data_IF_488062317872
#
_entry.id   IF_488062317872
#
_cell.length_a   1.000
_cell.length_b   1.000
_cell.length_c   1.000
_cell.angle_alpha   90.00
_cell.angle_beta   90.00
_cell.angle_gamma   90.00
#
_symmetry.space_group_name_H-M   'P 1'
#
loop_
_entity.id
_entity.type
_entity.pdbx_description
1 polymer ?
#
# COMPACT_ATOMS: atom_id res chain seq x y z
N UNK A 1 4.83 0.52 -9.27
CA UNK A 1 4.32 1.21 -9.09
C UNK A 1 4.32 2.32 -8.02
N UNK A 2 4.76 1.87 -6.89
CA UNK A 2 4.72 2.43 -5.60
C UNK A 2 5.61 3.74 -5.63
N UNK A 3 6.79 3.85 -6.78
CA UNK A 3 7.64 4.95 -6.75
C UNK A 3 6.25 6.32 -6.92
N UNK A 4 5.88 6.23 -8.00
CA UNK A 4 4.66 7.28 -8.16
C UNK A 4 3.84 7.63 -7.00
N UNK A 5 3.53 6.92 -6.32
CA UNK A 5 2.67 7.17 -5.08
C UNK A 5 3.24 7.80 -4.19
N UNK A 6 4.74 7.73 -3.87
CA UNK A 6 6.04 8.29 -3.04
C UNK A 6 5.97 9.68 -3.48
N UNK A 7 5.83 10.46 -2.17
CA UNK A 7 6.46 12.13 -3.12
C UNK A 7 7.86 12.04 -2.62
N UNK A 8 8.73 11.85 -1.88
CA UNK A 8 10.07 11.56 -2.20
C UNK A 8 10.86 10.86 -3.06
N UNK A 9 9.68 10.03 -3.46
CA UNK A 9 10.33 9.10 -5.04
C UNK A 9 9.86 10.07 -6.40
N UNK A 10 8.52 10.28 -6.65
CA UNK A 10 8.01 11.09 -7.45
C UNK A 10 7.71 12.62 -7.14
N UNK A 11 9.10 12.83 -8.00
CA UNK A 11 9.56 14.93 -8.30
C UNK A 11 9.11 15.29 -9.20
N UNK A 12 8.29 14.54 -10.30
CA UNK A 12 7.27 15.19 -11.35
C UNK A 12 6.32 16.32 -10.74
N UNK A 13 6.47 17.27 -11.85
CA UNK A 13 5.44 18.89 -11.74
C UNK A 13 4.15 18.53 -12.56
N UNK A 14 4.35 17.62 -13.79
CA UNK A 14 3.11 17.50 -14.25
C UNK A 14 1.99 16.72 -13.41
N UNK A 15 0.74 16.43 -14.67
CA UNK A 15 -0.19 15.52 -13.63
C UNK A 15 -0.36 14.08 -13.26
N UNK A 16 0.95 13.95 -13.35
CA UNK A 16 1.36 12.29 -12.63
C UNK A 16 1.99 12.62 -11.26
N UNK A 17 2.40 13.86 -10.90
CA UNK A 17 2.91 14.56 -9.68
C UNK A 17 2.53 15.54 -8.52
N UNK A 18 2.98 15.52 -7.47
CA UNK A 18 2.51 16.68 -6.68
C UNK A 18 1.47 15.97 -5.93
N UNK A 19 0.36 16.18 -5.83
CA UNK A 19 -0.58 16.16 -5.14
C UNK A 19 -1.05 14.65 -5.29
N UNK A 20 -1.56 13.98 -4.28
CA UNK A 20 -2.03 12.50 -3.93
C UNK A 20 -2.61 11.99 -5.04
N UNK A 21 -4.37 12.13 -5.87
CA UNK A 21 -4.61 12.00 -7.06
C UNK A 21 -3.88 11.88 -8.06
N UNK A 22 -2.70 13.05 -8.21
CA UNK A 22 -2.09 12.91 -9.08
C UNK A 22 -0.92 11.53 -8.79
N UNK A 23 -0.11 11.46 -8.06
CA UNK A 23 0.49 10.42 -7.91
C UNK A 23 -0.10 9.35 -8.17
N UNK A 24 -1.64 9.20 -7.83
CA UNK A 24 -2.52 7.39 -7.67
C UNK A 24 -3.13 7.89 -9.16
N UNK A 25 -2.85 8.64 -10.29
CA UNK A 25 -3.45 8.58 -11.78
C UNK A 25 -2.79 7.30 -12.27
N UNK A 26 -1.70 7.10 -12.14
CA UNK A 26 -0.97 6.26 -13.11
C UNK A 26 -1.64 4.80 -12.68
N UNK A 27 -1.63 4.45 -11.50
CA UNK A 27 -1.89 3.58 -10.94
C UNK A 27 -3.33 2.96 -11.43
N UNK A 28 -4.32 4.25 -11.03
CA UNK A 28 -5.82 3.94 -11.36
C UNK A 28 -5.93 4.13 -13.01
N UNK A 29 -5.34 4.80 -13.63
CA UNK A 29 -5.25 4.44 -15.12
C UNK A 29 -5.51 3.17 -15.62
N UNK A 30 -4.01 2.57 -15.27
CA UNK A 30 -3.77 1.30 -15.22
C UNK A 30 -5.11 0.15 -14.88
N UNK A 31 -4.78 0.10 -13.75
CA UNK A 31 -6.06 -0.57 -13.33
C UNK A 31 -7.43 -0.56 -14.09
N UNK A 32 -8.19 0.67 -14.48
CA UNK A 32 -9.05 0.69 -15.29
C UNK A 32 -8.81 0.13 -16.60
N UNK A 33 -7.85 0.46 -17.30
CA UNK A 33 -7.56 0.05 -18.42
C UNK A 33 -7.89 -1.63 -18.65
N UNK A 34 -6.72 -2.31 -17.69
CA UNK A 34 -6.72 -4.09 -17.21
C UNK A 34 -8.04 -4.08 -16.88
N UNK A 35 -9.36 -3.73 -16.27
CA UNK A 35 -10.53 -3.80 -16.34
C UNK A 35 -11.65 -3.61 -17.52
N UNK A 36 -11.12 -2.70 -18.08
CA UNK A 36 -11.71 -2.58 -19.33
C UNK A 36 -11.19 -3.80 -20.15
N UNK A 37 -9.96 -4.41 -20.36
CA UNK A 37 -9.51 -5.76 -20.98
C UNK A 37 -9.84 -7.16 -20.87
N UNK A 38 -9.67 -7.18 -19.38
CA UNK A 38 -10.36 -8.85 -19.42
C UNK A 38 -11.80 -8.93 -18.65
N UNK A 39 -12.54 -7.49 -18.60
CA UNK A 39 -13.97 -7.92 -18.34
C UNK A 39 -14.27 -7.67 -16.54
N UNK A 40 -15.49 -7.89 -16.35
CA UNK A 40 -15.89 -8.16 -15.02
C UNK A 40 -16.06 -8.87 -14.17
N UNK A 41 -15.75 -10.25 -14.94
CA UNK A 41 -15.40 -11.70 -14.11
C UNK A 41 -13.90 -12.35 -13.93
N UNK A 42 -13.10 -11.04 -14.85
CA UNK A 42 -12.02 -11.87 -14.26
C UNK A 42 -11.40 -11.04 -13.21
N UNK A 43 -10.60 -11.95 -12.08
CA UNK A 43 -10.32 -10.79 -10.79
C UNK A 43 -9.00 -10.11 -11.13
N UNK A 44 -8.94 -9.14 -10.82
CA UNK A 44 -7.56 -7.86 -10.79
C UNK A 44 -7.19 -8.04 -9.23
N UNK A 45 -5.92 -8.17 -9.37
CA UNK A 45 -5.36 -8.11 -7.52
C UNK A 45 -4.55 -6.94 -7.84
N UNK A 46 -4.22 -5.91 -6.82
CA UNK A 46 -2.80 -4.81 -6.38
C UNK A 46 -2.62 -5.22 -5.31
N UNK A 47 -0.83 -5.02 -5.56
CA UNK A 47 -0.09 -5.03 -4.28
C UNK A 47 0.24 -3.61 -3.88
N UNK A 48 -0.35 -3.05 -2.51
CA UNK A 48 -0.14 -1.26 -2.50
C UNK A 48 0.49 -2.15 -1.41
N UNK A 49 1.68 -0.63 -1.13
CA UNK A 49 2.37 -0.46 0.40
C UNK A 49 1.16 0.51 1.30
N UNK A 50 1.32 -0.47 2.37
CA UNK A 50 0.41 0.51 3.58
C UNK A 50 0.83 1.78 3.89
N UNK A 51 2.20 2.14 3.71
CA UNK A 51 3.28 3.10 3.90
C UNK A 51 4.97 2.80 3.86
N UNK A 52 5.53 3.85 3.05
CA UNK A 52 7.13 3.81 2.91
C UNK A 52 7.55 3.66 4.42
N UNK A 53 6.98 4.11 5.50
CA UNK A 53 7.67 3.82 6.79
C UNK A 53 8.68 5.26 7.17
N UNK A 54 8.88 5.90 6.08
CA UNK A 54 10.02 7.38 5.84
C UNK A 54 9.43 8.57 5.84
N UNK A 55 9.75 9.96 6.54
CA UNK A 55 9.35 10.54 6.72
C UNK A 55 9.28 11.28 5.58
N UNK A 56 8.09 12.07 5.42
CA UNK A 56 7.76 12.71 4.14
C UNK A 56 7.43 11.88 2.81
N UNK A 57 7.90 10.03 3.32
CA UNK A 57 6.75 9.45 2.51
C UNK A 57 5.54 9.28 1.82
N UNK A 58 4.97 8.31 0.87
CA UNK A 58 3.87 8.03 1.34
C UNK A 58 3.37 7.51 2.45
N UNK A 59 1.82 8.26 3.01
CA UNK A 59 1.43 7.33 4.11
C UNK A 59 0.48 6.43 4.43
N UNK A 60 -0.01 5.83 5.70
CA UNK A 60 -1.04 5.25 5.83
C UNK A 60 -2.41 5.98 5.31
N UNK A 61 -2.63 7.19 5.80
CA UNK A 61 -3.56 7.86 5.39
C UNK A 61 -3.98 7.81 4.12
N UNK A 62 -3.15 8.03 2.90
CA UNK A 62 -2.89 8.13 2.15
C UNK A 62 -3.35 7.04 1.37
N UNK A 63 -2.75 6.00 1.62
CA UNK A 63 -3.03 4.68 1.34
C UNK A 63 -4.38 4.36 1.39
N UNK A 64 -5.27 4.91 2.44
CA UNK A 64 -6.64 4.81 2.69
C UNK A 64 -7.17 4.98 1.79
N UNK A 65 -7.00 6.36 1.05
CA UNK A 65 -7.66 6.91 0.36
C UNK A 65 -7.72 6.77 -1.22
N UNK A 66 -6.11 5.74 -1.42
CA UNK A 66 -6.15 5.03 -2.51
C UNK A 66 -6.79 3.76 -2.66
N UNK A 67 -6.82 3.37 -1.65
CA UNK A 67 -7.62 1.99 -1.49
C UNK A 67 -9.48 2.36 -2.06
N UNK A 68 -9.78 3.13 -1.54
CA UNK A 68 -11.72 3.38 -1.74
C UNK A 68 -11.10 4.11 -2.71
N UNK A 69 -10.38 5.19 -3.81
CA UNK A 69 -10.05 5.15 -5.30
C UNK A 69 -10.31 3.59 -5.92
N UNK A 70 -9.17 2.39 -5.36
CA UNK A 70 -8.94 1.16 -6.09
C UNK A 70 -10.50 0.69 -6.10
N UNK A 71 -11.03 0.44 -5.00
CA UNK A 71 -12.37 -0.20 -5.05
C UNK A 71 -13.06 0.06 -6.00
N UNK A 72 -13.50 1.99 -6.32
CA UNK A 72 -14.36 2.50 -6.93
C UNK A 72 -13.78 1.99 -8.34
N UNK A 73 -12.26 1.09 -8.80
CA UNK A 73 -12.20 0.91 -9.86
C UNK A 73 -12.33 -0.25 -10.14
N UNK A 74 -12.82 -1.31 -9.04
CA UNK A 74 -13.02 -2.79 -9.48
C UNK A 74 -11.99 -3.94 -9.00
N UNK A 75 -10.98 -2.99 -8.13
CA UNK A 75 -9.69 -4.16 -7.56
C UNK A 75 -10.78 -5.39 -7.05
N UNK A 76 -10.66 -6.50 -7.05
CA UNK A 76 -11.25 -7.55 -6.45
C UNK A 76 -10.65 -8.01 -4.83
N UNK A 77 -8.91 -7.92 -5.05
CA UNK A 77 -7.88 -8.53 -3.85
C UNK A 77 -6.58 -7.36 -4.14
N UNK A 78 -6.67 -6.45 -2.94
CA UNK A 78 -5.46 -6.00 -2.33
C UNK A 78 -4.72 -7.01 -1.63
N UNK A 79 -3.41 -6.78 -1.81
CA UNK A 79 -2.62 -7.51 -1.05
C UNK A 79 -1.46 -6.22 -0.22
N UNK A 80 -1.24 -6.43 0.85
CA UNK A 80 -0.81 -5.54 1.82
C UNK A 80 0.95 -5.51 1.73
N UNK A 81 1.69 -4.19 1.45
CA UNK A 81 2.76 -4.45 1.58
C UNK A 81 3.44 -2.83 2.51
N UNK A 82 4.41 -2.57 2.10
CA UNK A 82 4.77 -1.41 3.16
C UNK A 82 6.56 -1.63 3.19
N UNK A 83 7.35 -0.46 3.41
CA UNK A 83 8.37 -0.03 3.20
C UNK A 83 9.15 -0.06 1.58
N UNK A 84 10.37 0.53 1.78
CA UNK A 84 11.10 0.63 0.16
C UNK A 84 12.81 -0.38 1.09
N UNK A 85 13.24 0.02 -0.13
CA UNK A 85 14.88 -0.22 -0.24
C UNK A 85 15.61 0.16 0.69
N UNK A 86 15.15 1.63 1.02
CA UNK A 86 16.11 2.89 2.07
C UNK A 86 15.45 2.47 3.28
N UNK A 87 14.13 2.04 3.56
CA UNK A 87 13.84 1.86 4.92
C UNK A 87 12.97 0.47 4.66
N UNK A 88 13.76 -0.82 5.23
CA UNK A 88 13.38 -1.98 4.99
C UNK A 88 12.81 -2.48 6.17
N UNK A 89 11.44 -1.72 6.44
CA UNK A 89 10.94 -2.30 8.24
C UNK A 89 10.29 -3.41 7.90
N UNK A 90 9.96 -4.07 7.01
CA UNK A 90 9.64 -5.49 6.68
C UNK A 90 10.53 -6.25 6.84
N UNK A 91 12.05 -6.26 7.36
CA UNK A 91 12.47 -7.31 7.51
C UNK A 91 13.19 -6.98 9.01
N UNK A 92 12.65 -5.90 9.65
CA UNK A 92 12.50 -6.25 11.06
C UNK A 92 13.65 -5.60 11.81
N UNK A 93 14.29 -5.02 10.70
CA UNK A 93 15.93 -4.33 11.26
C UNK A 93 15.44 -2.88 12.16
N UNK A 94 14.25 -2.15 11.89
CA UNK A 94 14.04 -0.82 12.70
C UNK A 94 13.04 -1.11 13.95
N UNK A 95 12.36 -1.85 14.25
CA UNK A 95 11.29 -2.03 16.02
C UNK A 95 10.30 -0.87 15.53
N UNK A 96 9.54 -0.82 14.06
CA UNK A 96 9.25 0.11 13.88
C UNK A 96 7.31 -0.29 13.94
N UNK A 97 7.48 -2.04 13.67
CA UNK A 97 6.08 -2.22 13.78
C UNK A 97 6.03 -3.42 14.99
N UNK A 98 5.25 -3.06 15.96
CA UNK A 98 4.67 -4.08 17.12
C UNK A 98 3.63 -4.82 16.40
N UNK A 99 3.96 -6.06 15.66
CA UNK A 99 2.62 -7.02 15.78
C UNK A 99 2.06 -7.37 16.88
N UNK A 100 0.37 -7.25 16.77
CA UNK A 100 -0.49 -7.44 17.53
C UNK A 100 -0.31 -9.65 17.62
N UNK A 101 0.42 -10.04 19.01
CA UNK A 101 0.53 -11.29 18.87
C UNK A 101 -0.63 -12.01 20.45
N UNK A 102 -0.72 -13.38 20.38
CA UNK A 102 -1.06 -14.07 20.63
C UNK A 102 0.20 -14.79 21.77
N UNK A 103 -0.27 -14.72 23.59
CA UNK A 103 0.77 -14.46 24.76
C UNK A 103 1.53 -16.19 24.11
N UNK A 104 1.18 -17.02 23.37
CA UNK A 104 2.18 -17.84 22.85
C UNK A 104 3.29 -17.93 22.41
N UNK A 105 3.03 -17.51 21.14
CA UNK A 105 4.17 -16.86 20.49
C UNK A 105 5.68 -16.53 20.83
N UNK A 106 6.34 -16.65 20.33
CA UNK A 106 7.92 -16.47 20.76
C UNK A 106 8.39 -15.07 20.10
N UNK A 107 8.72 -14.24 21.15
CA UNK A 107 9.26 -12.83 20.07
C UNK A 107 9.80 -13.01 19.00
N UNK A 108 10.26 -14.11 18.31
CA UNK A 108 10.95 -13.99 17.26
C UNK A 108 10.44 -14.13 16.31
N UNK A 109 9.31 -15.43 16.90
CA UNK A 109 8.05 -15.36 15.53
C UNK A 109 7.13 -14.23 15.62
N UNK A 110 7.07 -13.08 16.24
CA UNK A 110 6.20 -12.30 16.58
C UNK A 110 6.71 -10.84 15.59
N UNK A 111 7.81 -10.51 15.43
CA UNK A 111 8.95 -9.95 15.08
C UNK A 111 9.36 -10.42 13.08
N UNK A 112 8.35 -11.41 12.80
CA UNK A 112 8.48 -12.22 11.63
C UNK A 112 6.49 -12.17 10.72
N UNK A 113 6.02 -12.13 11.51
CA UNK A 113 4.69 -12.45 11.35
C UNK A 113 3.58 -11.26 11.31
N UNK A 114 2.64 -11.20 10.14
CA UNK A 114 1.60 -10.48 10.55
C UNK A 114 2.16 -8.94 11.04
N UNK A 115 2.76 -8.43 10.27
CA UNK A 115 3.22 -7.12 10.47
C UNK A 115 2.08 -6.06 10.26
N UNK A 116 1.37 -6.32 8.81
CA UNK A 116 0.16 -5.40 8.50
C UNK A 116 -1.06 -5.90 9.01
N UNK A 117 -1.38 -6.50 9.75
CA UNK A 117 -2.65 -6.85 10.67
C UNK A 117 -3.52 -5.37 11.23
N UNK A 118 -2.92 -4.54 11.41
CA UNK A 118 -3.81 -3.19 11.83
C UNK A 118 -3.29 -2.17 10.34
N UNK A 119 -2.77 -2.44 9.53
CA UNK A 119 -3.58 -1.88 8.33
C UNK A 119 -4.29 -2.54 7.64
N UNK A 120 -4.15 -4.01 7.36
CA UNK A 120 -5.37 -4.79 6.90
C UNK A 120 -6.64 -4.45 7.71
N UNK A 121 -6.80 -4.43 9.22
CA UNK A 121 -8.15 -4.15 9.64
C UNK A 121 -8.82 -2.58 9.34
N UNK A 122 -7.81 -1.65 9.69
CA UNK A 122 -8.18 -0.24 8.88
C UNK A 122 -8.85 0.05 7.29
N UNK A 123 -8.19 -0.93 6.29
CA UNK A 123 -8.22 -0.70 4.86
C UNK A 123 -9.50 -1.54 4.57
N UNK A 124 -9.89 -2.77 5.86
CA UNK A 124 -11.30 -3.29 5.53
C UNK A 124 -12.16 -2.76 5.74
N UNK A 125 -12.38 -1.59 6.62
CA UNK A 125 -13.45 -0.56 6.66
C UNK A 125 -13.77 0.98 5.93
N UNK A 126 -12.53 0.76 4.61
CA UNK A 126 -12.33 1.73 3.90
C UNK A 126 -13.40 0.76 2.38
#
# INVERSE_FOLDING_TARGET
>A
MSEFLSPIANKREDQYGGSLENRARFLLSAVRKAREAVGADFPISVKLNSSDFQQGGFTHEECLQVVEWLGQEGVDLLEISGGNYEQPSMMGRDGVLEPIYDSHVTERTKAREAYFLNYAKSIKQV
#
